data_IF_281798481380
#
_entry.id   IF_281798481380
#
_cell.length_a   1.000
_cell.length_b   1.000
_cell.length_c   1.000
_cell.angle_alpha   90.00
_cell.angle_beta   90.00
_cell.angle_gamma   90.00
#
_symmetry.space_group_name_H-M   'P 1'
#
loop_
_entity.id
_entity.type
_entity.pdbx_description
1 polymer ?
#
# COMPACT_ATOMS: atom_id res chain seq x y z
N UNK A 1 53.52 -42.22 4.32
CA UNK A 1 52.97 -41.21 5.81
C UNK A 1 52.41 -40.05 5.24
N UNK A 2 51.79 -39.41 4.58
CA UNK A 2 50.85 -38.14 5.00
C UNK A 2 49.92 -37.89 4.20
N UNK A 3 47.93 -38.10 4.33
CA UNK A 3 47.50 -37.97 3.85
C UNK A 3 46.97 -36.83 4.65
N UNK A 4 46.79 -35.46 3.59
CA UNK A 4 46.70 -33.74 4.17
C UNK A 4 44.98 -34.16 3.87
N UNK A 5 44.26 -34.23 5.37
CA UNK A 5 43.01 -33.94 5.25
C UNK A 5 42.72 -32.46 5.69
N UNK A 6 41.83 -32.10 4.51
CA UNK A 6 41.81 -30.37 4.68
C UNK A 6 40.02 -30.63 5.21
N UNK A 7 39.81 -29.83 6.21
CA UNK A 7 38.95 -29.77 6.81
C UNK A 7 38.49 -28.77 6.29
N UNK A 8 37.53 -28.98 4.98
CA UNK A 8 36.25 -27.97 4.75
C UNK A 8 35.28 -27.95 5.61
N UNK A 9 35.30 -26.89 6.34
CA UNK A 9 34.31 -26.08 7.31
C UNK A 9 33.45 -25.99 6.03
N UNK A 10 32.31 -26.49 6.38
CA UNK A 10 31.16 -26.41 5.62
C UNK A 10 30.26 -25.12 6.49
N UNK A 11 30.48 -23.51 6.45
CA UNK A 11 30.18 -22.75 7.07
C UNK A 11 28.49 -23.24 5.76
N UNK A 12 27.33 -23.28 6.62
CA UNK A 12 26.13 -23.07 6.20
C UNK A 12 25.70 -21.97 5.53
N UNK A 13 25.44 -21.70 4.49
CA UNK A 13 24.80 -20.26 3.97
C UNK A 13 23.59 -19.66 4.58
N UNK A 14 23.73 -18.57 5.35
CA UNK A 14 22.83 -18.16 5.72
C UNK A 14 21.14 -18.24 4.85
N UNK A 15 20.25 -18.83 5.23
CA UNK A 15 19.35 -18.52 4.41
C UNK A 15 18.46 -17.50 4.18
N UNK A 16 17.87 -17.05 3.22
CA UNK A 16 16.72 -15.66 3.66
C UNK A 16 15.80 -15.53 4.96
N UNK A 17 15.51 -16.55 5.18
CA UNK A 17 14.34 -17.08 6.55
C UNK A 17 14.87 -16.60 8.01
N UNK A 18 16.65 -16.77 7.86
CA UNK A 18 17.71 -16.64 9.23
C UNK A 18 17.89 -14.81 9.20
N UNK A 19 17.70 -14.43 8.40
CA UNK A 19 17.56 -12.31 8.22
C UNK A 19 16.60 -11.56 8.39
N UNK A 20 15.62 -12.05 7.63
CA UNK A 20 14.40 -11.32 7.61
C UNK A 20 13.55 -10.50 8.58
N UNK A 21 13.79 -11.10 10.11
CA UNK A 21 13.21 -10.06 11.05
C UNK A 21 14.36 -9.48 11.60
N UNK A 22 15.65 -9.81 11.72
CA UNK A 22 16.84 -8.62 12.07
C UNK A 22 16.65 -7.63 10.94
N UNK A 23 16.73 -8.03 9.86
CA UNK A 23 16.26 -6.58 8.56
C UNK A 23 14.72 -5.87 8.70
N UNK A 24 13.92 -6.33 9.06
CA UNK A 24 12.90 -5.78 9.03
C UNK A 24 12.70 -4.79 10.42
N UNK A 25 13.34 -5.23 11.39
CA UNK A 25 14.27 -4.78 13.07
C UNK A 25 14.52 -3.73 12.48
N UNK A 26 15.66 -3.64 11.98
CA UNK A 26 16.83 -2.58 11.74
C UNK A 26 15.77 -1.54 10.91
N UNK A 27 15.23 -2.05 9.81
CA UNK A 27 14.60 -0.76 9.41
C UNK A 27 13.52 -0.17 9.88
N UNK A 28 12.95 -0.59 10.58
CA UNK A 28 11.85 -0.21 11.55
C UNK A 28 12.51 0.52 12.70
N UNK A 29 13.48 0.53 13.18
CA UNK A 29 14.38 1.29 14.39
C UNK A 29 14.90 2.39 13.82
N UNK A 30 15.12 2.60 12.23
CA UNK A 30 15.44 3.92 11.31
C UNK A 30 14.02 4.55 11.52
N UNK A 31 14.16 5.22 12.09
CA UNK A 31 12.22 6.61 12.09
C UNK A 31 12.80 6.97 10.90
N UNK A 32 11.76 6.89 9.80
CA UNK A 32 11.80 7.64 9.05
C UNK A 32 10.48 8.42 8.85
N UNK A 33 9.65 8.79 9.44
CA UNK A 33 8.63 9.75 9.70
C UNK A 33 7.82 10.77 9.02
N UNK A 34 6.94 10.39 7.99
CA UNK A 34 6.59 11.63 6.77
C UNK A 34 5.77 11.97 7.29
N UNK A 35 5.87 13.43 7.65
CA UNK A 35 4.75 14.35 8.00
C UNK A 35 4.02 15.21 6.66
N UNK A 36 5.01 15.01 5.79
CA UNK A 36 4.27 15.94 4.39
C UNK A 36 4.69 17.06 4.32
N UNK A 37 5.34 17.60 5.36
CA UNK A 37 6.21 18.87 5.26
C UNK A 37 7.28 18.93 5.15
N UNK A 38 7.79 18.06 5.12
CA UNK A 38 9.89 17.68 5.47
C UNK A 38 10.26 18.05 6.56
N UNK A 39 9.24 18.15 7.84
CA UNK A 39 9.61 18.62 9.10
C UNK A 39 10.53 16.96 9.85
N UNK A 40 10.14 15.74 9.28
CA UNK A 40 10.44 14.74 9.25
C UNK A 40 11.88 14.13 9.00
N UNK A 41 12.59 13.23 9.93
CA UNK A 41 13.83 12.83 9.37
C UNK A 41 14.14 12.25 7.67
N UNK A 42 13.13 11.90 7.34
CA UNK A 42 13.52 11.51 5.96
C UNK A 42 14.25 10.03 5.66
N UNK A 43 14.18 9.45 4.81
CA UNK A 43 14.76 8.39 4.29
C UNK A 43 16.03 8.00 3.99
N UNK A 44 16.81 9.23 3.86
CA UNK A 44 18.14 8.81 3.62
C UNK A 44 19.11 7.75 4.41
N UNK A 45 18.75 7.73 5.76
CA UNK A 45 19.33 6.57 6.54
C UNK A 45 18.34 5.26 6.01
N UNK A 46 17.35 5.00 5.92
CA UNK A 46 17.01 3.71 5.30
C UNK A 46 17.57 3.83 3.95
N UNK A 47 17.55 4.11 2.60
CA UNK A 47 17.95 4.01 1.73
C UNK A 47 19.80 3.67 1.29
N UNK A 48 20.24 4.14 2.76
CA UNK A 48 21.65 4.00 2.43
C UNK A 48 21.93 2.33 3.39
N UNK A 49 21.09 1.88 4.52
CA UNK A 49 21.12 0.76 4.88
C UNK A 49 20.65 -0.27 4.22
N UNK A 50 19.46 -0.33 3.19
CA UNK A 50 19.16 -0.44 2.18
C UNK A 50 20.18 -1.20 1.07
N UNK A 51 21.14 0.03 0.68
CA UNK A 51 22.41 0.07 -0.47
C UNK A 51 23.38 -0.63 0.14
N UNK A 52 23.81 -0.68 1.17
CA UNK A 52 24.67 -1.00 2.35
C UNK A 52 24.36 -2.89 2.15
N UNK A 53 23.31 -2.86 2.32
CA UNK A 53 22.70 -4.50 2.41
C UNK A 53 22.48 -5.02 1.13
N UNK A 54 22.57 -4.52 0.09
CA UNK A 54 22.61 -4.93 -1.22
C UNK A 54 23.84 -5.29 -1.92
N UNK A 55 24.78 -4.23 -1.24
CA UNK A 55 26.28 -3.77 -1.56
C UNK A 55 27.56 -5.22 -0.96
N UNK A 56 26.63 -5.66 0.20
CA UNK A 56 27.04 -6.85 0.90
C UNK A 56 27.36 -7.66 -0.13
N UNK A 57 26.32 -8.12 -0.83
CA UNK A 57 25.95 -9.53 -1.48
C UNK A 57 26.47 -9.32 -3.35
N UNK A 58 27.30 -7.85 -3.51
CA UNK A 58 28.09 -8.19 -4.52
C UNK A 58 27.01 -6.99 -5.49
N UNK A 59 25.69 -6.33 -5.48
CA UNK A 59 25.14 -5.56 -6.23
C UNK A 59 25.79 -3.78 -6.11
N UNK A 60 25.44 -3.17 -7.55
CA UNK A 60 25.96 -1.47 -7.17
C UNK A 60 24.30 -1.29 -6.76
N UNK A 61 23.66 -0.64 -6.09
CA UNK A 61 22.73 -0.06 -5.64
C UNK A 61 23.12 1.41 -6.31
N UNK A 62 22.22 2.13 -6.14
CA UNK A 62 22.38 3.39 -6.98
C UNK A 62 21.02 4.08 -5.66
N UNK A 63 21.74 5.81 -5.06
CA UNK A 63 20.79 6.40 -4.22
C UNK A 63 20.07 7.34 -4.88
N UNK A 64 19.03 8.06 -5.08
CA UNK A 64 18.53 9.38 -5.46
C UNK A 64 18.06 9.61 -4.58
N UNK A 65 18.49 10.93 -3.81
CA UNK A 65 17.70 12.18 -3.21
C UNK A 65 17.36 13.33 -3.75
N UNK A 66 15.84 13.54 -3.98
CA UNK A 66 15.19 14.70 -4.81
C UNK A 66 14.82 15.83 -3.58
N UNK A 67 15.29 15.76 -2.79
CA UNK A 67 14.62 16.68 -1.86
C UNK A 67 15.88 16.03 -0.68
N UNK A 68 16.49 16.98 0.07
CA UNK A 68 17.44 16.68 1.47
C UNK A 68 16.42 15.93 2.35
N UNK A 69 17.00 14.71 2.75
CA UNK A 69 16.53 13.43 3.53
C UNK A 69 15.41 12.37 3.01
N UNK A 70 15.08 12.99 1.36
CA UNK A 70 13.81 12.04 0.69
C UNK A 70 14.70 11.43 -0.65
N UNK A 71 15.28 10.15 -0.39
CA UNK A 71 16.18 9.49 -1.06
C UNK A 71 15.53 7.93 -1.20
N UNK A 72 16.02 7.58 -2.52
CA UNK A 72 15.29 6.15 -2.90
C UNK A 72 16.41 5.44 -3.06
N UNK A 73 16.83 4.17 -3.39
CA UNK A 73 17.53 3.06 -3.26
C UNK A 73 17.15 2.41 -4.55
N UNK A 74 17.93 2.20 -5.67
CA UNK A 74 17.86 1.33 -7.01
C UNK A 74 18.57 0.64 -7.26
N UNK A 75 18.31 -1.09 -7.25
CA UNK A 75 19.42 -1.76 -7.97
C UNK A 75 18.73 -2.45 -9.03
N UNK A 76 19.56 -3.13 -9.86
CA UNK A 76 19.17 -3.95 -11.10
C UNK A 76 20.28 -5.25 -10.92
N UNK A 77 19.77 -6.62 -11.05
CA UNK A 77 19.25 -7.95 -11.21
C UNK A 77 19.73 -8.53 -12.65
N UNK A 78 20.97 -8.89 -12.90
CA UNK A 78 20.91 -9.43 -14.11
C UNK A 78 20.37 -10.65 -14.14
N UNK A 79 18.92 -11.29 -14.77
CA UNK A 79 18.30 -12.08 -15.17
C UNK A 79 19.60 -13.52 -15.68
N UNK A 80 18.88 -14.59 -15.73
CA UNK A 80 19.46 -15.98 -16.55
C UNK A 80 19.08 -15.55 -18.25
N UNK A 81 18.39 -14.79 -19.01
CA UNK A 81 17.79 -14.23 -20.22
C UNK A 81 17.54 -13.01 -20.24
N UNK A 82 18.64 -11.72 -20.57
CA UNK A 82 18.17 -10.52 -20.29
C UNK A 82 17.03 -10.26 -21.59
N UNK A 83 17.25 -10.94 -22.57
CA UNK A 83 15.70 -10.68 -23.55
C UNK A 83 14.74 -11.00 -23.35
N UNK A 84 14.11 -11.52 -22.22
CA UNK A 84 13.07 -11.53 -21.01
C UNK A 84 12.73 -9.62 -20.59
N UNK A 85 11.27 -9.81 -20.41
CA UNK A 85 10.76 -8.31 -19.67
C UNK A 85 11.02 -8.12 -18.58
N UNK A 86 12.07 -7.22 -17.96
CA UNK A 86 12.39 -7.30 -16.42
C UNK A 86 10.89 -7.26 -15.36
N UNK A 87 11.12 -7.41 -14.30
CA UNK A 87 10.21 -7.40 -13.23
C UNK A 87 10.72 -6.34 -12.55
N UNK A 88 9.75 -5.16 -12.17
CA UNK A 88 10.26 -4.30 -11.16
C UNK A 88 9.37 -4.80 -9.37
N UNK A 89 10.62 -5.01 -8.54
CA UNK A 89 9.62 -5.17 -6.86
C UNK A 89 10.16 -3.67 -6.45
N UNK A 90 8.85 -3.03 -6.08
CA UNK A 90 9.30 -2.23 -5.34
C UNK A 90 8.57 -2.06 -3.86
N UNK A 91 8.77 -1.09 -2.92
CA UNK A 91 8.27 -0.40 -1.95
C UNK A 91 8.82 0.75 -1.60
N UNK A 92 8.33 1.03 -0.33
CA UNK A 92 8.40 2.80 0.44
C UNK A 92 9.13 2.51 1.86
N UNK A 93 10.04 2.97 2.27
CA UNK A 93 10.71 3.06 3.06
C UNK A 93 10.55 4.12 4.76
N UNK A 94 9.76 5.11 3.75
CA UNK A 94 8.84 5.80 4.59
C UNK A 94 7.56 5.20 5.74
N UNK A 95 7.20 5.93 6.61
CA UNK A 95 6.11 5.48 7.24
C UNK A 95 5.31 7.22 7.65
N UNK A 96 4.19 6.57 7.81
CA UNK A 96 2.92 7.72 8.81
C UNK A 96 3.69 8.15 10.20
N UNK A 97 3.74 9.21 10.79
CA UNK A 97 3.96 9.49 12.05
C UNK A 97 3.13 8.61 13.14
N UNK A 98 4.33 8.44 14.22
CA UNK A 98 3.99 7.92 15.19
C UNK A 98 3.88 8.46 16.58
N UNK A 99 3.09 8.47 17.49
CA UNK A 99 3.27 9.31 18.68
C UNK A 99 2.76 8.18 20.40
N UNK A 100 4.27 7.96 20.04
CA UNK A 100 5.02 6.96 20.97
C UNK A 100 3.89 6.80 22.24
N UNK A 101 3.44 7.45 23.11
CA UNK A 101 2.77 7.38 24.22
C UNK A 101 1.38 6.59 24.01
N UNK A 102 0.90 6.57 22.92
CA UNK A 102 0.03 5.94 22.42
C UNK A 102 0.23 4.23 22.11
N UNK A 103 1.48 4.09 22.19
CA UNK A 103 2.01 2.50 21.88
C UNK A 103 2.28 1.87 22.97
N UNK A 104 1.92 0.69 23.03
CA UNK A 104 2.26 -0.41 24.25
C UNK A 104 3.85 -0.64 24.10
N UNK A 105 4.81 -0.90 22.68
CA UNK A 105 5.56 -0.68 22.58
C UNK A 105 6.12 0.09 21.66
N UNK A 106 7.73 0.75 22.04
CA UNK A 106 7.81 2.35 21.27
C UNK A 106 7.80 2.15 19.88
N UNK A 107 7.46 2.81 18.86
CA UNK A 107 6.85 2.28 17.36
C UNK A 107 8.08 1.93 16.66
N UNK A 108 9.15 2.65 17.06
CA UNK A 108 10.74 2.60 16.54
C UNK A 108 11.72 1.23 17.22
N UNK A 109 11.35 0.70 17.74
CA UNK A 109 11.78 -0.33 18.58
C UNK A 109 12.62 -1.42 17.80
N UNK A 110 11.61 -2.11 17.14
CA UNK A 110 12.01 -3.53 16.23
C UNK A 110 11.93 -4.77 16.95
N UNK A 111 11.17 -4.66 18.43
CA UNK A 111 11.13 -5.54 19.79
C UNK A 111 10.34 -6.61 18.88
N UNK A 112 10.91 -7.92 19.89
CA UNK A 112 10.46 -9.06 19.21
C UNK A 112 9.57 -9.38 20.27
N UNK A 113 8.35 -9.52 20.39
CA UNK A 113 7.75 -9.96 21.70
C UNK A 113 5.99 -11.07 20.81
N UNK A 114 5.55 -11.92 21.74
CA UNK A 114 4.81 -12.68 21.73
C UNK A 114 4.50 -13.25 19.57
N UNK A 115 5.80 -13.56 19.49
CA UNK A 115 6.13 -13.97 18.06
C UNK A 115 6.35 -12.65 17.12
N UNK A 116 5.96 -11.45 17.03
CA UNK A 116 5.76 -10.62 16.50
C UNK A 116 6.58 -9.62 16.54
N UNK A 117 7.27 -9.15 15.30
CA UNK A 117 8.05 -8.07 15.27
C UNK A 117 7.09 -6.49 15.67
N UNK A 118 7.69 -6.02 16.45
CA UNK A 118 6.49 -4.54 16.99
C UNK A 118 7.27 -3.48 16.08
N UNK A 119 6.11 -2.69 15.66
CA UNK A 119 6.67 -1.07 15.12
C UNK A 119 6.27 -0.66 14.34
N UNK A 120 6.15 0.81 13.53
CA UNK A 120 5.83 1.64 12.47
C UNK A 120 6.53 1.03 11.37
N UNK A 121 5.45 0.53 10.96
CA UNK A 121 6.32 0.13 9.34
C UNK A 121 6.86 -1.42 9.20
N UNK A 122 5.97 -2.04 10.02
CA UNK A 122 5.93 -3.66 10.10
C UNK A 122 5.02 -4.00 9.58
N UNK A 123 3.94 -3.55 8.78
CA UNK A 123 2.43 -3.80 8.23
C UNK A 123 3.05 -3.03 6.40
N UNK A 124 3.19 -1.23 6.86
CA UNK A 124 3.01 -0.46 5.94
C UNK A 124 4.92 0.21 5.79
N UNK A 125 5.42 -0.20 5.43
CA UNK A 125 5.97 -1.35 4.31
C UNK A 125 6.77 -2.13 4.43
N UNK A 126 7.81 -1.60 5.82
CA UNK A 126 9.46 -2.17 5.65
C UNK A 126 9.09 -3.41 5.92
N UNK A 127 7.85 -4.33 6.73
CA UNK A 127 8.22 -5.60 6.30
C UNK A 127 8.63 -6.47 4.70
N UNK A 128 7.84 -5.61 4.07
CA UNK A 128 8.22 -6.10 2.22
C UNK A 128 9.26 -6.02 1.67
N UNK A 129 9.78 -4.99 2.18
CA UNK A 129 11.54 -4.38 1.84
C UNK A 129 12.18 -5.05 2.73
N UNK A 130 12.30 -5.52 4.15
CA UNK A 130 13.10 -6.93 4.93
C UNK A 130 12.89 -8.15 4.02
N UNK A 131 11.71 -8.64 3.80
CA UNK A 131 11.51 -9.73 2.90
C UNK A 131 12.20 -9.66 1.67
N UNK A 132 12.26 -8.79 0.85
CA UNK A 132 13.20 -8.78 -0.54
C UNK A 132 14.07 -8.68 -0.51
N UNK A 133 14.86 -7.75 0.76
CA UNK A 133 16.12 -7.65 0.70
C UNK A 133 16.58 -9.36 1.17
N UNK A 134 16.11 -10.22 2.01
CA UNK A 134 16.53 -10.99 2.43
C UNK A 134 16.40 -12.08 1.53
N UNK A 135 15.32 -12.49 0.53
CA UNK A 135 15.49 -13.45 -0.55
C UNK A 135 16.75 -12.60 -1.73
N UNK A 136 16.80 -11.88 -1.77
CA UNK A 136 17.59 -11.08 -3.15
C UNK A 136 18.99 -11.31 -2.39
N UNK A 137 19.55 -11.28 -1.09
CA UNK A 137 20.63 -11.65 -0.41
C UNK A 137 21.15 -12.87 -0.15
N UNK A 138 19.84 -13.70 -0.10
CA UNK A 138 20.23 -15.16 -0.23
C UNK A 138 20.76 -15.62 -1.66
N UNK A 139 19.87 -15.43 -2.71
CA UNK A 139 19.89 -15.37 -4.19
C UNK A 139 20.99 -15.76 -4.56
N UNK A 140 22.06 -14.50 -3.80
CA UNK A 140 23.02 -13.91 -4.26
C UNK A 140 24.19 -14.85 -4.17
N UNK A 141 24.21 -14.55 -2.76
CA UNK A 141 25.22 -15.29 -1.83
C UNK A 141 25.28 -16.90 -2.34
N UNK A 142 23.85 -17.67 -2.98
CA UNK A 142 23.99 -18.91 -3.26
C UNK A 142 24.35 -19.26 -4.69
N UNK A 143 24.32 -17.47 -5.44
CA UNK A 143 24.48 -17.68 -7.21
C UNK A 143 23.73 -18.03 -7.95
N UNK A 144 22.34 -18.14 -7.24
CA UNK A 144 20.78 -18.04 -8.02
C UNK A 144 20.35 -17.26 -8.48
N UNK A 145 20.62 -16.92 -9.63
CA UNK A 145 20.18 -15.95 -11.08
C UNK A 145 18.50 -16.01 -11.02
N UNK A 146 17.39 -14.84 -11.39
CA UNK A 146 16.26 -14.95 -11.47
C UNK A 146 16.16 -14.90 -13.06
N UNK A 147 14.99 -16.20 -13.50
CA UNK A 147 15.10 -16.29 -15.01
C UNK A 147 14.84 -14.80 -15.89
N UNK A 148 14.46 -14.12 -14.93
CA UNK A 148 14.97 -12.50 -16.27
C UNK A 148 15.43 -11.36 -15.39
N UNK A 149 15.49 -10.46 -15.77
CA UNK A 149 15.74 -9.05 -14.67
C UNK A 149 15.11 -8.70 -13.98
N UNK A 150 15.71 -8.20 -12.65
CA UNK A 150 14.97 -7.78 -11.73
C UNK A 150 15.22 -6.07 -11.71
N UNK A 151 14.05 -5.27 -11.64
CA UNK A 151 14.39 -4.19 -11.01
C UNK A 151 13.99 -4.05 -9.66
N UNK A 152 14.78 -3.87 -8.52
CA UNK A 152 14.46 -3.20 -7.19
C UNK A 152 14.74 -1.51 -7.16
N UNK A 153 12.96 -0.79 -6.12
CA UNK A 153 12.99 -0.19 -6.07
C UNK A 153 12.78 0.49 -4.78
N UNK A 154 13.17 0.59 -3.83
CA UNK A 154 12.78 1.14 -2.35
C UNK A 154 12.71 2.85 -2.11
N UNK A 155 11.52 3.22 -2.44
CA UNK A 155 11.18 4.35 -2.60
C UNK A 155 11.06 5.17 -1.37
N UNK A 156 10.95 6.52 -1.57
CA UNK A 156 11.00 7.82 -0.39
C UNK A 156 9.74 8.11 -0.68
N UNK A 157 8.89 8.84 0.14
CA UNK A 157 7.81 9.75 -0.11
C UNK A 157 6.25 9.42 -0.45
N UNK A 158 6.33 8.07 -0.01
CA UNK A 158 4.73 7.51 -0.66
C UNK A 158 3.65 7.84 0.51
N UNK A 159 3.94 7.87 1.71
CA UNK A 159 3.21 8.27 2.83
C UNK A 159 2.96 9.73 2.63
N UNK A 160 3.06 10.59 1.59
CA UNK A 160 3.12 11.89 1.25
C UNK A 160 2.75 12.11 -0.09
N UNK A 161 2.61 11.05 -0.59
CA UNK A 161 1.99 11.01 -2.16
C UNK A 161 2.86 10.78 -2.94
N UNK A 162 4.13 10.34 -2.92
CA UNK A 162 5.65 10.09 -3.79
C UNK A 162 6.11 11.06 -4.62
N UNK A 163 5.52 12.36 -4.33
CA UNK A 163 6.11 13.55 -5.19
C UNK A 163 7.64 13.08 -5.03
N UNK A 164 8.44 12.81 -3.99
CA UNK A 164 10.13 13.10 -4.00
C UNK A 164 10.26 11.83 -4.35
N UNK A 165 9.41 10.52 -3.64
CA UNK A 165 10.43 9.10 -4.41
C UNK A 165 9.75 8.65 -6.24
N UNK A 166 8.51 7.89 -6.19
CA UNK A 166 8.48 6.96 -7.22
C UNK A 166 8.66 7.84 -8.09
N UNK A 167 7.12 9.25 -7.99
CA UNK A 167 7.12 10.12 -9.27
C UNK A 167 8.26 11.15 -9.97
N UNK A 168 9.36 10.91 -8.77
CA UNK A 168 10.68 11.36 -9.29
C UNK A 168 11.32 10.47 -9.94
N UNK A 169 11.42 9.73 -9.64
CA UNK A 169 11.84 8.26 -10.56
C UNK A 169 11.80 8.48 -11.43
N UNK A 170 10.54 8.19 -11.98
CA UNK A 170 9.60 8.10 -13.23
C UNK A 170 9.76 9.30 -14.32
N UNK A 171 9.50 10.54 -13.69
CA UNK A 171 9.28 11.64 -14.27
C UNK A 171 11.28 12.14 -14.81
N UNK A 172 12.30 11.80 -13.85
CA UNK A 172 13.61 12.35 -14.29
C UNK A 172 14.75 11.31 -14.30
N UNK A 173 14.10 9.74 -14.15
CA UNK A 173 15.15 8.53 -14.09
C UNK A 173 14.48 7.62 -14.58
N UNK A 174 13.44 7.87 -16.14
CA UNK A 174 12.73 6.81 -16.56
C UNK A 174 13.66 5.63 -16.97
N UNK A 175 14.90 6.05 -17.24
CA UNK A 175 15.70 4.79 -18.06
C UNK A 175 16.29 4.42 -17.07
N UNK A 176 15.97 3.95 -15.56
CA UNK A 176 16.26 2.77 -14.73
C UNK A 176 15.06 1.67 -14.64
N UNK A 177 13.91 1.84 -15.38
CA UNK A 177 12.60 1.36 -15.78
C UNK A 177 12.84 0.79 -16.87
N UNK A 178 13.85 0.78 -18.14
CA UNK A 178 13.77 0.64 -19.60
C UNK A 178 13.57 -1.21 -19.87
N UNK A 179 12.81 -1.76 -20.49
CA UNK A 179 12.41 -2.94 -20.20
C UNK A 179 11.79 -4.05 -19.35
N UNK A 180 11.34 -2.88 -18.42
CA UNK A 180 10.12 -3.24 -17.19
C UNK A 180 8.75 -3.47 -17.80
N UNK A 181 8.10 -4.19 -17.37
CA UNK A 181 7.00 -4.56 -17.98
C UNK A 181 5.95 -5.08 -16.91
N UNK A 182 6.48 -5.34 -16.20
CA UNK A 182 5.48 -5.64 -14.77
C UNK A 182 6.06 -5.45 -13.60
N UNK A 183 5.32 -5.28 -12.48
CA UNK A 183 5.90 -4.42 -11.19
C UNK A 183 4.95 -5.98 -10.11
N UNK A 184 5.45 -6.15 -9.26
CA UNK A 184 5.26 -6.10 -7.59
C UNK A 184 5.34 -5.20 -6.67
N UNK A 185 4.69 -4.65 -5.64
CA UNK A 185 4.68 -3.93 -4.34
C UNK A 185 4.14 -3.96 -3.67
N UNK A 186 3.52 -2.82 -2.73
CA UNK A 186 2.75 -2.95 -2.00
C UNK A 186 1.41 -3.10 -1.89
N UNK A 187 1.16 -3.86 -0.09
CA UNK A 187 -0.79 -3.70 -0.52
C UNK A 187 -1.04 -5.14 -0.87
N UNK A 188 -1.52 -6.06 -0.12
CA UNK A 188 -1.71 -7.23 -0.83
C UNK A 188 -1.02 -8.43 -0.65
N UNK A 189 -1.05 -9.73 -1.36
CA UNK A 189 -0.36 -10.85 -1.30
C UNK A 189 -0.62 -11.30 0.55
N UNK A 190 -1.22 -10.56 1.20
CA UNK A 190 -1.57 -10.68 2.85
C UNK A 190 -2.59 -11.81 2.98
N UNK A 191 -2.80 -12.71 3.68
CA UNK A 191 -3.82 -13.62 3.93
C UNK A 191 -5.24 -13.47 4.75
N UNK A 192 -6.24 -13.77 4.50
CA UNK A 192 -7.14 -13.93 5.09
C UNK A 192 -8.25 -15.45 5.52
N UNK A 193 -8.26 -15.94 6.42
CA UNK A 193 -8.61 -17.15 6.98
C UNK A 193 -9.68 -17.22 6.94
N UNK A 194 -10.20 -18.24 5.69
CA UNK A 194 -11.94 -18.55 5.88
C UNK A 194 -12.44 -19.79 6.51
N UNK A 195 -11.69 -20.39 6.53
CA UNK A 195 -12.09 -21.88 7.23
C UNK A 195 -10.51 -22.95 7.34
N UNK A 196 -10.89 -24.14 7.62
CA UNK A 196 -9.91 -25.20 7.72
C UNK A 196 -9.40 -25.32 6.67
N UNK A 197 -10.09 -25.15 5.49
CA UNK A 197 -9.84 -25.71 4.17
C UNK A 197 -9.36 -24.45 3.03
N UNK A 198 -9.39 -23.03 3.80
CA UNK A 198 -9.35 -22.31 2.60
C UNK A 198 -8.86 -21.30 3.00
N UNK A 199 -8.20 -20.78 2.90
CA UNK A 199 -7.17 -19.28 3.13
C UNK A 199 -7.34 -18.16 1.67
N UNK A 200 -7.40 -16.95 1.82
CA UNK A 200 -7.85 -16.40 0.83
C UNK A 200 -6.36 -15.81 0.75
N UNK A 201 -5.79 -15.34 -0.46
CA UNK A 201 -4.63 -14.55 -0.18
C UNK A 201 -4.71 -12.84 -0.90
N UNK A 202 -5.05 -11.75 -0.90
CA UNK A 202 -5.67 -11.05 -1.61
C UNK A 202 -4.61 -10.17 -1.95
N UNK A 203 -4.77 -10.28 -3.89
CA UNK A 203 -3.41 -9.91 -5.06
C UNK A 203 -4.52 -8.24 -5.09
N UNK A 204 -3.59 -7.36 -5.09
CA UNK A 204 -4.42 -6.01 -5.38
C UNK A 204 -4.04 -6.09 -6.94
N UNK A 205 -5.54 -5.90 -7.81
CA UNK A 205 -5.21 -5.55 -8.84
C UNK A 205 -5.94 -4.13 -9.80
N UNK A 206 -6.31 -3.77 -8.33
CA UNK A 206 -7.02 -2.20 -8.36
C UNK A 206 -7.03 -1.88 -7.31
N UNK A 207 -6.55 0.29 -7.10
CA UNK A 207 -6.65 0.94 -6.53
C UNK A 207 -7.75 2.13 -6.90
N UNK A 208 -8.46 2.54 -5.64
CA UNK A 208 -9.04 3.68 -6.21
C UNK A 208 -8.19 5.21 -6.31
N UNK A 209 -9.29 5.91 -7.16
CA UNK A 209 -8.27 7.11 -7.50
C UNK A 209 -8.62 7.78 -5.67
N UNK A 210 -7.51 9.47 -5.76
CA UNK A 210 -7.89 10.09 -5.03
C UNK A 210 -8.07 11.31 -5.18
N UNK A 211 -9.25 11.88 -4.35
CA UNK A 211 -9.78 13.46 -4.68
C UNK A 211 -9.92 13.88 -3.70
N UNK A 212 -8.51 14.48 -2.87
CA UNK A 212 -8.80 15.78 -1.63
C UNK A 212 -9.50 16.93 -1.73
N UNK A 213 -10.34 17.31 -1.22
CA UNK A 213 -10.59 18.42 -1.70
C UNK A 213 -10.97 19.82 -0.53
N UNK A 214 -10.98 20.80 -0.96
CA UNK A 214 -11.48 22.07 -0.34
C UNK A 214 -12.83 22.58 0.09
N UNK A 215 -13.98 22.32 0.25
CA UNK A 215 -15.14 23.24 0.19
C UNK A 215 -15.20 24.32 0.65
N UNK A 216 -15.39 25.61 -0.42
CA UNK A 216 -15.27 26.83 0.58
C UNK A 216 -16.80 27.60 0.00
N UNK A 217 -17.44 28.15 1.05
CA UNK A 217 -18.58 28.90 1.02
C UNK A 217 -18.49 30.70 1.64
N UNK A 218 -18.93 31.44 0.17
CA UNK A 218 -18.85 32.74 0.87
C UNK A 218 -20.25 33.17 1.24
N UNK A 219 -20.23 34.11 2.52
CA UNK A 219 -21.72 34.87 2.59
C UNK A 219 -21.60 36.24 3.19
N UNK A 220 -22.39 36.66 3.63
CA UNK A 220 -22.08 38.16 4.20
C UNK A 220 -21.82 38.20 5.74
N UNK A 221 -20.51 39.08 5.96
CA UNK A 221 -20.49 39.28 7.34
C UNK A 221 -21.62 40.59 7.94
N UNK A 222 -21.50 39.97 9.58
CA UNK A 222 -22.36 40.67 10.36
C UNK A 222 -22.69 40.46 11.50
N UNK A 223 -23.74 40.87 12.69
CA UNK A 223 -23.56 40.87 13.70
C UNK A 223 -25.23 40.04 14.23
N UNK A 224 -24.86 39.25 14.73
CA UNK A 224 -25.59 37.56 14.64
C UNK A 224 -27.12 37.95 15.34
N UNK A 225 -27.52 39.35 16.00
CA UNK A 225 -28.63 39.59 15.89
C UNK A 225 -29.55 40.79 15.30
N UNK A 226 -28.46 40.63 14.18
CA UNK A 226 -29.14 41.37 12.62
C UNK A 226 -30.32 39.87 12.01
N UNK A 227 -31.17 40.16 10.98
CA UNK A 227 -31.54 39.71 9.61
C UNK A 227 -30.45 38.75 8.50
N UNK A 228 -29.85 37.99 8.92
CA UNK A 228 -29.19 37.91 7.77
C UNK A 228 -29.16 36.67 6.76
N UNK A 229 -29.75 36.32 5.74
CA UNK A 229 -30.07 35.50 4.63
C UNK A 229 -29.24 34.61 3.94
N UNK A 230 -27.66 35.54 4.39
CA UNK A 230 -26.31 34.93 3.28
C UNK A 230 -25.59 34.01 3.93
N UNK A 231 -25.84 32.93 5.18
CA UNK A 231 -24.80 32.58 6.11
C UNK A 231 -24.11 31.64 5.58
N UNK A 232 -22.56 31.61 5.49
CA UNK A 232 -21.82 30.79 5.13
C UNK A 232 -21.90 29.24 5.47
N UNK A 233 -22.09 29.47 7.13
CA UNK A 233 -22.22 28.65 7.98
C UNK A 233 -23.07 27.35 7.42
N UNK A 234 -24.45 27.75 7.66
CA UNK A 234 -25.47 27.16 7.07
C UNK A 234 -25.49 26.83 6.14
N UNK A 235 -25.07 27.31 5.00
CA UNK A 235 -25.08 26.83 3.07
C UNK A 235 -23.86 25.73 3.75
N UNK A 236 -23.12 25.73 3.72
CA UNK A 236 -21.40 24.90 4.11
C UNK A 236 -21.89 24.11 4.87
N UNK A 237 -22.36 23.91 5.97
CA UNK A 237 -23.47 22.63 7.28
C UNK A 237 -24.15 22.16 6.43
N UNK A 238 -25.22 22.44 5.78
CA UNK A 238 -25.97 22.03 4.65
C UNK A 238 -25.68 21.42 3.62
N UNK A 239 -24.45 21.79 2.67
CA UNK A 239 -24.16 20.71 1.56
C UNK A 239 -23.11 19.82 2.12
N UNK A 240 -22.09 20.30 3.04
CA UNK A 240 -21.49 18.74 4.17
C UNK A 240 -22.40 17.82 4.58
N UNK A 241 -23.45 18.26 5.17
CA UNK A 241 -24.52 17.34 5.66
C UNK A 241 -25.21 16.43 4.73
N UNK A 242 -25.42 16.98 3.35
CA UNK A 242 -25.99 15.90 2.39
C UNK A 242 -24.84 15.09 1.96
N UNK A 243 -23.74 16.02 1.87
CA UNK A 243 -22.71 14.73 1.09
C UNK A 243 -22.24 13.35 2.42
N UNK A 244 -21.77 13.62 3.89
CA UNK A 244 -21.38 12.67 4.80
C UNK A 244 -22.92 11.72 5.10
N UNK A 245 -24.05 12.65 4.42
CA UNK A 245 -25.22 10.83 4.33
C UNK A 245 -25.30 10.42 3.23
N UNK A 246 -24.90 10.65 2.31
CA UNK A 246 -25.23 10.40 0.99
C UNK A 246 -24.58 9.12 0.17
N UNK A 247 -25.41 7.88 0.11
CA UNK A 247 -25.18 6.54 -0.04
C UNK A 247 -24.79 6.47 -1.69
N UNK A 248 -23.36 6.60 -2.23
CA UNK A 248 -23.19 6.47 -3.36
C UNK A 248 -23.49 4.70 -3.80
N UNK A 249 -23.67 4.77 -5.50
CA UNK A 249 -24.22 3.65 -6.10
C UNK A 249 -23.61 2.61 -5.69
N UNK A 250 -23.71 1.64 -6.02
CA UNK A 250 -22.88 -0.17 -5.58
C UNK A 250 -22.41 0.10 -7.39
N UNK A 251 -21.23 0.04 -7.30
CA UNK A 251 -20.42 -0.55 -8.56
C UNK A 251 -19.52 -1.13 -8.93
N UNK A 252 -20.10 -2.22 -9.32
CA UNK A 252 -19.04 -3.80 -9.61
C UNK A 252 -18.13 -3.24 -10.95
N UNK A 253 -16.86 -3.48 -10.38
CA UNK A 253 -15.99 -3.03 -11.20
C UNK A 253 -15.72 -4.46 -12.05
N UNK A 254 -14.71 -4.59 -13.02
CA UNK A 254 -14.28 -5.90 -13.23
C UNK A 254 -13.07 -6.56 -12.56
N UNK A 255 -12.96 -5.97 -10.98
CA UNK A 255 -11.71 -6.59 -10.11
C UNK A 255 -13.00 -6.99 -9.25
N UNK A 256 -13.65 -6.18 -8.85
CA UNK A 256 -14.65 -6.45 -7.74
C UNK A 256 -15.14 -7.79 -8.66
N UNK A 257 -15.70 -7.88 -9.76
CA UNK A 257 -16.90 -9.07 -10.60
C UNK A 257 -15.87 -10.32 -10.62
N UNK A 258 -14.23 -10.54 -10.74
CA UNK A 258 -13.67 -11.33 -10.22
C UNK A 258 -13.24 -11.73 -9.33
N UNK A 259 -13.01 -10.85 -8.36
CA UNK A 259 -13.04 -11.06 -6.59
C UNK A 259 -14.32 -12.03 -6.09
N UNK A 260 -15.61 -11.63 -6.63
CA UNK A 260 -17.04 -12.37 -6.18
C UNK A 260 -16.99 -13.56 -6.88
N UNK A 261 -16.58 -13.44 -8.13
CA UNK A 261 -16.70 -14.85 -8.99
C UNK A 261 -15.38 -16.14 -8.60
N UNK A 262 -14.57 -15.65 -7.87
CA UNK A 262 -13.21 -16.37 -7.57
C UNK A 262 -13.74 -16.96 -5.98
N UNK A 263 -14.55 -16.20 -5.34
CA UNK A 263 -14.89 -15.89 -3.83
C UNK A 263 -15.86 -16.87 -4.29
N UNK A 264 -17.23 -16.98 -4.46
CA UNK A 264 -18.09 -17.76 -5.10
C UNK A 264 -17.97 -19.14 -5.54
N UNK A 265 -16.85 -19.83 -6.29
CA UNK A 265 -16.07 -21.00 -6.67
C UNK A 265 -15.71 -21.47 -5.35
N UNK A 266 -14.66 -20.84 -4.44
CA UNK A 266 -14.39 -20.78 -3.10
C UNK A 266 -15.58 -21.40 -2.00
N UNK A 267 -16.42 -21.27 -1.97
CA UNK A 267 -17.40 -20.78 -1.04
C UNK A 267 -18.57 -22.02 -1.40
N UNK A 268 -18.51 -22.35 -2.82
CA UNK A 268 -19.14 -22.69 -3.93
C UNK A 268 -20.90 -22.05 -3.80
N UNK A 269 -20.80 -21.40 -3.49
CA UNK A 269 -21.88 -20.53 -3.17
C UNK A 269 -22.12 -19.18 -4.10
N UNK A 270 -23.44 -18.62 -4.49
CA UNK A 270 -23.02 -17.96 -5.35
C UNK A 270 -23.42 -16.13 -4.47
N UNK A 271 -22.62 -15.40 -5.03
CA UNK A 271 -22.82 -14.19 -3.97
C UNK A 271 -23.42 -13.16 -5.04
N UNK A 272 -24.37 -12.53 -4.24
CA UNK A 272 -24.93 -11.22 -5.63
C UNK A 272 -24.59 -10.10 -4.70
N UNK A 273 -23.90 -9.31 -5.90
CA UNK A 273 -23.36 -8.08 -5.87
C UNK A 273 -24.78 -6.49 -5.41
N UNK A 274 -25.72 -7.35 -5.23
CA UNK A 274 -26.66 -6.40 -5.47
C UNK A 274 -27.44 -6.13 -3.58
N UNK A 275 -26.89 -7.06 -3.62
CA UNK A 275 -27.48 -7.78 -2.12
C UNK A 275 -25.94 -7.90 -0.88
N UNK A 276 -25.45 -6.72 -1.06
CA UNK A 276 -24.34 -6.70 -0.60
C UNK A 276 -24.32 -7.14 0.91
N UNK A 277 -25.56 -6.95 2.37
CA UNK A 277 -25.65 -7.28 2.94
C UNK A 277 -25.47 -8.72 3.30
N UNK A 278 -26.46 -9.14 2.63
CA UNK A 278 -26.57 -10.68 2.76
C UNK A 278 -24.57 -11.27 2.32
N UNK A 279 -24.35 -11.20 1.62
CA UNK A 279 -22.83 -11.14 0.92
C UNK A 279 -21.77 -10.77 1.75
N UNK A 280 -21.80 -10.02 2.75
CA UNK A 280 -20.58 -9.15 3.74
C UNK A 280 -21.25 -10.20 4.83
N UNK A 281 -22.84 -10.61 5.44
CA UNK A 281 -22.24 -11.46 6.93
C UNK A 281 -22.06 -12.40 5.93
N UNK A 282 -22.09 -13.49 5.19
CA UNK A 282 -21.59 -14.46 4.81
C UNK A 282 -19.53 -14.41 4.82
N UNK A 283 -19.01 -13.18 4.61
CA UNK A 283 -17.47 -13.18 4.66
C UNK A 283 -17.07 -12.58 5.81
N UNK A 284 -17.57 -12.28 6.59
CA UNK A 284 -17.18 -12.40 7.86
C UNK A 284 -15.90 -11.18 8.28
N UNK A 285 -15.20 -10.69 8.55
CA UNK A 285 -13.84 -9.85 8.96
C UNK A 285 -13.52 -9.49 7.34
N UNK A 286 -13.82 -9.96 6.22
CA UNK A 286 -13.15 -9.46 4.68
C UNK A 286 -14.07 -8.40 4.48
N UNK A 287 -15.59 -8.71 4.96
CA UNK A 287 -16.47 -7.60 4.37
C UNK A 287 -16.48 -6.05 4.89
N UNK A 288 -15.72 -5.95 6.25
CA UNK A 288 -14.81 -4.19 5.80
C UNK A 288 -13.90 -3.98 4.93
N UNK A 289 -12.83 -4.90 4.47
CA UNK A 289 -12.06 -4.73 3.32
C UNK A 289 -12.94 -4.73 2.14
N UNK A 290 -13.89 -5.51 1.57
CA UNK A 290 -14.60 -5.50 0.15
C UNK A 290 -15.94 -3.87 0.45
N UNK A 291 -16.06 -3.73 1.16
CA UNK A 291 -17.01 -2.74 1.81
C UNK A 291 -16.93 -1.30 1.00
N UNK A 292 -15.69 -0.87 1.29
CA UNK A 292 -15.65 0.37 0.74
C UNK A 292 -14.65 0.59 -0.43
N UNK A 293 -14.63 -0.63 -1.47
CA UNK A 293 -14.38 -0.95 -3.19
C UNK A 293 -15.17 -1.34 -4.02
N UNK A 294 -16.17 -1.52 -3.18
CA UNK A 294 -17.84 -1.28 -4.10
C UNK A 294 -18.49 0.21 -4.50
N UNK A 295 -17.56 0.98 -3.75
CA UNK A 295 -18.66 2.41 -4.01
C UNK A 295 -17.80 3.37 -3.87
N UNK A 296 -17.93 4.52 -4.36
CA UNK A 296 -17.22 5.77 -4.30
C UNK A 296 -17.76 6.00 -2.89
N UNK A 297 -16.61 7.39 -2.16
CA UNK A 297 -16.58 7.69 -0.97
C UNK A 297 -16.30 9.16 -1.24
N UNK A 298 -16.96 10.03 -0.13
CA UNK A 298 -16.82 11.12 0.38
C UNK A 298 -16.89 11.78 1.50
N UNK A 299 -15.63 11.32 2.59
CA UNK A 299 -16.02 11.88 4.17
C UNK A 299 -15.69 13.30 4.30
N UNK A 300 -16.09 14.04 5.15
CA UNK A 300 -15.93 15.39 5.45
C UNK A 300 -15.13 14.87 6.71
N UNK A 301 -13.49 15.55 6.72
CA UNK A 301 -13.12 15.73 7.92
C UNK A 301 -12.45 16.65 8.70
N UNK A 302 -12.79 17.48 7.95
CA UNK A 302 -12.77 18.95 8.82
C UNK A 302 -13.69 19.95 8.81
N UNK A 303 -13.80 21.01 9.61
CA UNK A 303 -14.22 21.78 9.37
C UNK A 303 -14.15 22.98 9.90
N UNK A 304 -14.05 24.64 9.36
CA UNK A 304 -13.98 25.55 9.74
C UNK A 304 -14.76 26.96 9.96
N UNK A 305 -15.28 27.65 10.38
CA UNK A 305 -16.09 28.79 10.70
C UNK A 305 -16.01 29.69 11.69
N UNK A 306 -15.92 30.67 11.74
CA UNK A 306 -15.79 31.87 12.59
C UNK A 306 -15.19 31.62 13.65
N UNK A 307 -15.16 32.89 14.36
CA UNK A 307 -14.14 33.29 15.87
C UNK A 307 -15.02 34.05 16.65
N UNK A 308 -15.97 34.62 16.73
CA UNK A 308 -16.57 34.70 18.47
C UNK A 308 -18.39 34.37 17.79
N UNK A 309 -19.28 34.33 18.68
CA UNK A 309 -20.35 34.59 18.90
C UNK A 309 -21.40 35.33 18.54
N UNK A 310 -21.18 36.31 18.20
CA UNK A 310 -22.00 37.30 18.17
C UNK A 310 -21.36 38.12 16.35
N UNK A 311 -20.72 37.19 15.68
CA UNK A 311 -20.20 37.52 14.29
C UNK A 311 -20.84 36.51 13.73
N UNK A 312 -21.36 36.78 12.67
CA UNK A 312 -21.77 35.91 11.48
C UNK A 312 -20.25 36.41 10.72
N UNK A 313 -19.79 35.00 10.09
CA UNK A 313 -18.33 34.92 9.23
C UNK A 313 -18.82 35.14 7.56
N UNK A 314 -18.03 35.63 7.11
CA UNK A 314 -18.00 35.94 5.92
C UNK A 314 -17.69 34.66 4.84
N UNK A 315 -17.87 34.10 5.45
CA UNK A 315 -16.62 32.49 4.82
C UNK A 315 -16.91 31.58 6.07
N UNK A 316 -17.33 30.12 5.16
CA UNK A 316 -16.98 28.69 6.32
C UNK A 316 -16.38 27.73 5.21
N UNK A 317 -15.20 27.12 5.64
CA UNK A 317 -14.60 25.93 4.56
C UNK A 317 -14.86 24.63 5.44
N UNK A 318 -14.60 23.23 4.47
CA UNK A 318 -14.31 21.82 4.80
C UNK A 318 -13.61 21.44 4.29
N UNK A 319 -13.31 20.28 5.04
CA UNK A 319 -12.12 19.25 3.98
C UNK A 319 -12.39 18.01 3.73
N UNK A 320 -13.14 17.63 2.38
CA UNK A 320 -13.13 16.39 1.85
C UNK A 320 -12.24 15.02 1.76
N UNK A 321 -12.08 14.13 1.89
CA UNK A 321 -11.56 12.75 1.54
C UNK A 321 -12.52 12.40 0.32
N UNK A 322 -12.10 12.50 -0.84
CA UNK A 322 -12.47 11.90 -1.61
C UNK A 322 -11.99 10.44 -2.50
N UNK A 323 -12.62 9.32 -2.77
CA UNK A 323 -12.18 8.48 -3.24
C UNK A 323 -13.32 7.24 -4.21
N UNK A 324 -12.33 7.23 -5.23
CA UNK A 324 -13.12 6.84 -6.61
C UNK A 324 -13.01 5.82 -7.13
N UNK A 325 -13.48 4.81 -7.45
CA UNK A 325 -13.09 3.82 -8.17
C UNK A 325 -12.97 3.78 -9.66
N UNK A 326 -12.12 2.80 -9.49
CA UNK A 326 -11.14 2.83 -11.64
C UNK A 326 -12.64 2.89 -12.63
N UNK A 327 -12.49 3.76 -13.39
CA UNK A 327 -13.18 4.66 -14.69
C UNK A 327 -14.39 5.26 -14.22
N UNK A 328 -14.03 5.40 -13.04
CA UNK A 328 -15.71 6.75 -12.24
C UNK A 328 -15.54 7.75 -12.02
N UNK A 329 -14.24 8.34 -12.32
CA UNK A 329 -13.84 9.65 -11.98
C UNK A 329 -15.15 10.87 -12.27
N UNK A 330 -15.74 10.58 -13.66
CA UNK A 330 -16.33 11.22 -13.92
C UNK A 330 -17.82 11.58 -13.45
N UNK A 331 -18.20 10.09 -12.78
CA UNK A 331 -19.47 9.94 -12.28
C UNK A 331 -19.48 10.36 -10.69
N UNK A 332 -18.36 9.93 -10.57
CA UNK A 332 -17.85 11.05 -9.02
C UNK A 332 -18.01 12.78 -8.56
N UNK A 333 -17.28 13.01 -10.10
CA UNK A 333 -17.20 14.33 -9.92
C UNK A 333 -18.58 14.91 -10.40
N UNK A 334 -19.28 14.58 -10.99
CA UNK A 334 -20.91 14.62 -11.50
C UNK A 334 -21.52 14.42 -9.99
N UNK A 335 -21.25 13.36 -8.97
CA UNK A 335 -22.28 13.48 -8.21
C UNK A 335 -21.73 14.50 -7.23
N UNK A 336 -20.71 14.99 -7.10
CA UNK A 336 -19.97 15.80 -6.12
C UNK A 336 -20.82 17.43 -6.65
N UNK A 337 -20.74 17.58 -7.38
CA UNK A 337 -21.42 18.61 -7.93
C UNK A 337 -22.95 19.01 -7.69
N UNK A 338 -23.69 17.58 -8.24
CA UNK A 338 -25.15 17.63 -7.65
C UNK A 338 -25.26 17.74 -5.89
N UNK A 339 -24.14 16.99 -5.34
CA UNK A 339 -24.64 16.68 -3.74
C UNK A 339 -24.55 18.43 -3.41
N UNK A 340 -23.45 19.31 -3.41
CA UNK A 340 -22.80 20.35 -3.25
C UNK A 340 -23.98 21.66 -3.51
N UNK A 341 -24.02 21.50 -4.57
CA UNK A 341 -24.54 22.55 -5.36
C UNK A 341 -24.09 23.61 -5.77
N UNK A 342 -24.54 24.65 -6.01
CA UNK A 342 -23.96 26.20 -7.13
C UNK A 342 -23.66 26.80 -6.07
N UNK A 343 -23.64 26.78 -5.02
CA UNK A 343 -22.65 27.72 -4.33
C UNK A 343 -21.47 27.13 -3.19
N UNK A 344 -21.24 25.95 -3.37
CA UNK A 344 -19.77 25.70 -2.95
C UNK A 344 -18.92 25.95 -4.12
N UNK A 345 -18.07 26.44 -3.56
CA UNK A 345 -17.01 26.24 -3.99
C UNK A 345 -16.01 25.03 -3.89
N UNK A 346 -15.59 23.75 -5.05
CA UNK A 346 -14.58 23.03 -4.36
C UNK A 346 -13.10 23.12 -5.35
N UNK A 347 -12.06 23.50 -4.19
CA UNK A 347 -10.96 23.40 -4.58
C UNK A 347 -10.03 21.98 -4.57
N UNK A 348 -9.23 21.84 -5.61
CA UNK A 348 -8.43 20.37 -5.00
C UNK A 348 -7.28 20.62 -4.39
N UNK A 349 -7.04 19.81 -3.23
CA UNK A 349 -6.35 19.41 -2.33
C UNK A 349 -5.20 18.48 -2.93
N UNK A 350 -5.25 17.50 -3.05
CA UNK A 350 -4.88 16.11 -3.87
C UNK A 350 -5.97 15.65 -4.88
N UNK A 351 -5.06 15.17 -5.94
CA UNK A 351 -5.97 14.21 -6.66
C UNK A 351 -4.40 13.48 -6.94
N UNK A 352 -5.43 12.25 -7.22
CA UNK A 352 -4.03 10.88 -8.36
C UNK A 352 -5.38 10.38 -8.49
N UNK A 353 -5.00 9.20 -9.95
CA UNK A 353 -5.56 8.62 -10.60
C UNK A 353 -6.51 7.21 -9.88
N UNK A 354 -7.40 6.45 -10.39
CA UNK A 354 -7.40 4.82 -9.86
C UNK A 354 -6.57 4.31 -10.89
N UNK A 355 -6.40 3.37 -10.57
CA UNK A 355 -6.03 2.12 -11.44
C UNK A 355 -6.60 0.63 -11.29
N UNK A 356 -6.40 0.36 -12.43
CA UNK A 356 -7.00 -1.62 -12.10
C UNK A 356 -6.55 -2.09 -14.08
N UNK A 357 -5.88 -3.50 -13.05
CA UNK A 357 -5.62 -4.39 -14.12
C UNK A 357 -6.38 -5.31 -14.01
N UNK A 358 -5.93 -6.85 -15.10
CA UNK A 358 -6.41 -7.82 -14.88
C UNK A 358 -5.74 -9.18 -14.47
N UNK A 359 -6.55 -9.69 -13.84
CA UNK A 359 -6.01 -10.88 -12.67
C UNK A 359 -5.79 -11.86 -13.55
N UNK A 360 -4.52 -12.02 -14.32
CA UNK A 360 -4.15 -13.05 -15.53
C UNK A 360 -2.92 -12.96 -15.99
N UNK A 361 -2.53 -13.95 -16.84
CA UNK A 361 -1.01 -13.81 -16.83
C UNK A 361 -0.19 -14.72 -16.44
N UNK A 362 0.91 -15.05 -16.84
CA UNK A 362 2.42 -15.60 -16.12
C UNK A 362 2.54 -15.47 -14.96
N UNK A 363 2.57 -13.94 -14.86
CA UNK A 363 3.01 -13.31 -13.39
C UNK A 363 2.01 -13.56 -12.35
N UNK A 364 0.27 -13.91 -12.74
CA UNK A 364 -0.29 -13.73 -11.46
C UNK A 364 -0.42 -15.58 -11.35
N UNK A 365 0.10 -16.07 -12.37
CA UNK A 365 0.16 -17.82 -12.23
C UNK A 365 1.15 -17.69 -11.42
N UNK A 366 2.43 -17.31 -11.82
CA UNK A 366 3.08 -17.37 -10.36
C UNK A 366 3.37 -17.01 -8.97
N UNK A 367 2.59 -15.82 -8.75
CA UNK A 367 1.91 -15.59 -7.47
C UNK A 367 1.24 -16.56 -6.87
N UNK A 368 0.35 -17.41 -7.66
CA UNK A 368 -0.93 -18.53 -7.09
C UNK A 368 0.07 -20.03 -7.33
N UNK A 369 0.96 -20.21 -7.48
CA UNK A 369 1.67 -21.02 -7.71
C UNK A 369 2.58 -21.29 -6.32
N UNK A 370 3.71 -19.95 -6.26
CA UNK A 370 4.25 -19.91 -4.85
C UNK A 370 3.45 -19.75 -3.45
N UNK A 371 2.71 -19.18 -3.63
CA UNK A 371 1.45 -19.04 -2.38
C UNK A 371 0.81 -20.69 -2.00
N UNK A 372 0.47 -21.37 -3.44
CA UNK A 372 0.05 -22.84 -2.92
C UNK A 372 1.30 -24.35 -2.59
N UNK A 373 2.47 -23.51 -3.09
CA UNK A 373 3.63 -24.62 -2.87
C UNK A 373 3.55 -24.37 -1.01
N UNK A 374 3.70 -23.21 -0.83
CA UNK A 374 3.62 -22.70 0.58
C UNK A 374 2.72 -22.62 1.67
N UNK A 375 1.35 -22.91 1.35
CA UNK A 375 0.30 -23.03 1.93
C UNK A 375 -1.25 -23.87 0.99
N UNK A 376 -1.09 -25.37 1.13
CA UNK A 376 -1.75 -25.99 0.24
C UNK A 376 -3.21 -25.51 -0.01
N UNK A 377 -3.96 -24.76 1.70
CA UNK A 377 -4.86 -24.02 0.98
C UNK A 377 -5.32 -22.97 0.63
N UNK A 378 -4.44 -22.50 0.45
CA UNK A 378 -4.49 -20.79 -0.52
C UNK A 378 -5.17 -20.84 -1.74
N UNK A 379 -6.22 -19.54 -1.73
CA UNK A 379 -6.11 -19.18 -2.83
C UNK A 379 -5.90 -17.59 -3.13
N UNK A 380 -4.95 -17.20 -4.04
CA UNK A 380 -5.00 -16.09 -4.29
C UNK A 380 -6.59 -15.87 -5.00
N UNK A 381 -6.91 -14.37 -4.97
CA UNK A 381 -7.83 -13.37 -5.44
C UNK A 381 -7.52 -11.83 -5.49
N UNK A 382 -8.13 -11.69 -6.73
CA UNK A 382 -8.15 -10.14 -6.94
C UNK A 382 -8.76 -9.37 -6.02
N UNK A 383 -8.12 -7.86 -5.79
CA UNK A 383 -8.59 -7.32 -4.66
C UNK A 383 -8.14 -5.43 -5.02
N UNK A 384 -9.00 -4.79 -5.13
CA UNK A 384 -9.01 -3.52 -5.08
C UNK A 384 -8.91 -2.89 -3.85
N UNK A 385 -7.84 -1.88 -3.83
CA UNK A 385 -7.47 -1.23 -2.67
C UNK A 385 -8.06 -0.22 -2.47
N UNK A 386 -8.63 0.67 -1.17
CA UNK A 386 -9.54 1.69 -1.42
C UNK A 386 -8.47 2.79 -1.06
N UNK A 387 -7.29 2.91 -1.02
CA UNK A 387 -5.81 3.77 -0.67
C UNK A 387 -5.53 3.56 -2.36
N UNK A 388 -4.26 4.43 -2.20
CA UNK A 388 -3.67 4.44 -3.43
C UNK A 388 -1.95 3.76 -2.66
N UNK A 389 -1.05 3.39 -4.10
CA UNK A 389 0.25 2.79 -3.36
C UNK A 389 0.81 3.85 -4.40
N UNK A 390 2.43 3.55 -4.61
CA UNK A 390 3.72 4.07 -5.58
C UNK A 390 3.17 3.57 -7.09
N UNK A 391 2.39 2.26 -7.13
CA UNK A 391 1.86 1.76 -8.54
C UNK A 391 1.37 2.42 -9.14
N UNK A 392 0.59 3.68 -9.00
CA UNK A 392 0.44 5.40 -9.63
C UNK A 392 1.36 5.54 -10.69
N UNK A 393 2.52 5.87 -10.19
CA UNK A 393 3.83 6.40 -10.97
C UNK A 393 4.36 5.63 -11.64
N UNK A 394 4.52 4.40 -11.68
CA UNK A 394 4.81 3.03 -12.82
C UNK A 394 4.21 2.94 -13.80
N UNK A 395 2.29 2.75 -13.30
CA UNK A 395 1.54 2.33 -14.34
C UNK A 395 1.68 3.80 -15.76
N UNK A 396 2.17 5.08 -15.23
CA UNK A 396 2.78 6.16 -15.65
C UNK A 396 3.71 6.01 -17.06
N UNK A 397 4.37 4.61 -17.20
CA UNK A 397 5.51 4.08 -17.93
C UNK A 397 5.11 2.99 -18.39
N UNK A 398 4.02 2.66 -17.98
CA UNK A 398 3.20 1.09 -19.06
C UNK A 398 3.06 0.20 -18.40
N UNK A 399 4.08 -0.02 -17.11
CA UNK A 399 4.02 -0.81 -15.87
C UNK A 399 3.16 -1.56 -15.39
N UNK A 400 2.59 -2.80 -15.85
CA UNK A 400 1.48 -3.63 -15.05
C UNK A 400 1.93 -3.64 -13.69
N UNK A 401 1.55 -3.04 -12.91
CA UNK A 401 1.43 -3.24 -11.24
C UNK A 401 0.57 -3.91 -10.57
N UNK A 402 0.73 -4.80 -9.58
CA UNK A 402 0.14 -5.60 -8.90
C UNK A 402 0.45 -5.68 -7.28
N UNK A 403 -0.20 -5.39 -5.94
CA UNK A 403 0.37 -5.31 -5.14
C UNK A 403 0.65 -7.04 -4.44
N UNK A 404 1.59 -7.55 -3.99
CA UNK A 404 2.37 -8.47 -3.76
C UNK A 404 2.83 -8.75 -2.73
N UNK A 405 3.10 -8.12 -1.15
CA UNK A 405 3.45 -8.30 -0.23
C UNK A 405 3.01 -9.68 0.94
N UNK A 406 3.55 -10.84 0.42
CA UNK A 406 3.02 -11.95 0.77
C UNK A 406 3.02 -12.46 2.50
N UNK A 407 1.98 -12.29 3.10
CA UNK A 407 2.17 -12.66 4.54
C UNK A 407 1.05 -13.72 4.77
N UNK A 408 1.52 -14.64 5.77
CA UNK A 408 0.39 -15.32 6.35
C UNK A 408 0.18 -14.94 7.38
N UNK A 409 -0.77 -14.84 7.74
CA UNK A 409 -1.70 -14.09 9.13
C UNK A 409 -2.49 -15.07 9.78
N UNK A 410 -2.11 -14.33 11.03
CA UNK A 410 -3.28 -15.15 12.38
C UNK A 410 -4.28 -15.25 12.27
N UNK A 411 -5.50 -15.55 12.00
CA UNK A 411 -7.20 -15.67 12.22
C UNK A 411 -7.37 -14.27 13.17
N UNK A 412 -6.82 -14.13 14.45
CA UNK A 412 -7.49 -13.33 15.09
C UNK A 412 -6.64 -11.59 14.84
N UNK A 413 -5.33 -11.86 14.41
CA UNK A 413 -4.50 -10.60 14.19
C UNK A 413 -5.82 -9.67 13.12
N UNK A 414 -5.96 -8.23 13.94
CA UNK A 414 -6.65 -7.19 12.60
C UNK A 414 -5.68 -6.61 12.35
N UNK A 415 -5.35 -7.03 10.92
CA UNK A 415 -4.06 -6.91 10.30
C UNK A 415 -4.31 -5.05 9.21
N UNK A 416 -5.38 -5.41 8.73
CA UNK A 416 -6.37 -4.39 8.13
C UNK A 416 -6.45 -2.88 9.32
N UNK A 417 -7.08 -3.06 10.25
CA UNK A 417 -7.04 -2.20 11.36
C UNK A 417 -5.39 -1.48 11.93
N UNK A 418 -4.68 -2.49 11.48
CA UNK A 418 -2.98 -1.67 11.96
C UNK A 418 -2.62 -0.91 10.99
N UNK A 419 -3.10 -0.87 9.87
CA UNK A 419 -2.78 0.08 8.47
C UNK A 419 -2.56 1.60 9.23
N UNK A 420 -1.87 2.36 9.27
CA UNK A 420 -1.87 3.81 10.12
C UNK A 420 -2.33 3.81 11.42
N UNK A 421 -2.20 2.51 12.15
CA UNK A 421 -3.14 2.27 13.27
C UNK A 421 -1.80 2.49 14.34
N UNK A 422 -2.54 2.29 15.91
CA UNK A 422 -1.45 2.09 16.78
C UNK A 422 -1.15 0.66 17.01
N UNK A 423 0.27 0.40 17.43
CA UNK A 423 0.56 -1.17 18.13
C UNK A 423 0.92 -2.15 16.88
N UNK A 424 1.21 -1.61 15.42
CA UNK A 424 1.39 -1.65 14.49
C UNK A 424 2.78 -3.29 14.51
N UNK A 425 2.31 -4.63 14.26
CA UNK A 425 3.38 -5.45 14.53
C UNK A 425 3.14 -7.00 13.24
N UNK A 426 3.96 -7.19 13.13
CA UNK A 426 3.80 -8.48 11.91
C UNK A 426 4.53 -9.83 12.49
N UNK A 427 3.82 -10.87 12.27
CA UNK A 427 4.07 -12.04 12.80
C UNK A 427 5.50 -12.81 12.25
N UNK A 428 6.61 -12.93 13.18
CA UNK A 428 8.20 -13.99 12.45
C UNK A 428 7.64 -14.58 11.74
N UNK A 429 6.83 -15.62 11.95
CA UNK A 429 6.44 -16.77 11.05
C UNK A 429 5.74 -15.83 9.71
N UNK A 430 4.80 -15.62 9.95
CA UNK A 430 4.57 -14.05 8.86
C UNK A 430 5.66 -13.88 7.54
N UNK A 431 6.91 -13.63 8.22
CA UNK A 431 7.74 -12.72 7.33
C UNK A 431 9.19 -13.96 6.62
N UNK A 432 8.98 -15.01 7.59
CA UNK A 432 9.77 -16.62 7.28
C UNK A 432 8.95 -16.78 5.72
N UNK A 433 7.47 -16.92 5.98
CA UNK A 433 6.56 -17.10 5.07
C UNK A 433 6.74 -16.38 3.72
N UNK A 434 6.64 -15.24 3.89
CA UNK A 434 6.87 -14.15 2.75
C UNK A 434 8.04 -14.39 2.21
N UNK A 435 9.03 -14.48 2.81
CA UNK A 435 10.71 -14.85 2.04
C UNK A 435 10.41 -16.05 1.38
N UNK A 436 9.72 -17.36 1.49
CA UNK A 436 9.59 -18.66 0.95
C UNK A 436 9.12 -18.15 0.09
N UNK A 437 7.84 -18.09 0.01
CA UNK A 437 6.70 -17.58 -1.14
C UNK A 437 7.83 -16.45 -2.26
N UNK A 438 7.86 -15.58 -1.94
CA UNK A 438 8.65 -14.80 -3.15
C UNK A 438 10.19 -15.06 -3.80
N UNK A 439 11.36 -16.06 -2.50
CA UNK A 439 11.93 -16.66 -3.15
C UNK A 439 11.05 -17.70 -4.62
N UNK A 440 10.17 -18.72 -4.44
CA UNK A 440 9.64 -19.28 -5.36
C UNK A 440 8.91 -18.67 -6.17
N UNK A 441 8.24 -17.37 -6.12
CA UNK A 441 7.59 -16.76 -6.54
C UNK A 441 8.82 -15.80 -7.79
N UNK A 442 9.73 -15.76 -8.08
CA UNK A 442 11.44 -15.47 -8.48
C UNK A 442 11.43 -16.23 -9.15
N UNK A 443 11.43 -17.80 -8.97
CA UNK A 443 12.07 -18.72 -9.73
C UNK A 443 10.92 -19.32 -11.12
N UNK A 444 9.60 -18.79 -10.39
CA UNK A 444 8.67 -18.73 -11.66
C UNK A 444 8.28 -17.97 -12.75
N UNK A 445 8.63 -16.69 -12.28
CA UNK A 445 8.08 -15.70 -12.70
C UNK A 445 9.07 -14.91 -14.13
#
# INVERSE_FOLDING_TARGET
MSESLSNATTTGTVKGEDEVVDLCRDLIRIDTSNYGDHSGPGERAAAEYVAEKLAEVGLEPEIFESHKGRASTVARIEGEDPSRPALLIHGHTDVVPANAEDWTHHPFSGEIVDDCVWGRGAVDMKDMDAMTLAVVRDRLRSGRKPPRDIVLAFLADEEAGGVYGAKHLVNNHPELFEGVTEAIGEVGGFSFTVNEQLRLYLIETAQKGMHWMRLTVDGTAGHGSMTNNDNAITELTEAVGRLGRHKFPVRVTKTVRSFLDELSDALGTPLDPEDMDETLAKLGGIAKIIGATLQNTAAPTMLNAGYKVNVIPGQATAHVDGRFLPGLEDEFLADLDRILGPRVKREDVHADKALETTFDGALVEAMQSALKAEDPIARAVPYCLSGGTDAKSFDDLGIRCFGFAPLRLPPELDFAGMFHGVDERVPVDGLKFGVRVLDRFLDAS
#
